data_IF_915013435779
#
_entry.id   IF_915013435779
#
_cell.length_a   1.000
_cell.length_b   1.000
_cell.length_c   1.000
_cell.angle_alpha   90.00
_cell.angle_beta   90.00
_cell.angle_gamma   90.00
#
_symmetry.space_group_name_H-M   'P 1'
#
loop_
_entity.id
_entity.type
_entity.pdbx_description
1 polymer ?
#
# COMPACT_ATOMS: atom_id res chain seq x y z
N UNK A 1 4.14 13.93 -12.68
CA UNK A 1 3.01 15.00 -12.41
C UNK A 1 1.64 14.46 -12.13
N UNK A 2 0.65 14.34 -13.10
CA UNK A 2 -0.83 13.62 -13.32
C UNK A 2 -0.70 12.51 -11.83
N UNK A 3 -0.21 11.19 -12.61
CA UNK A 3 -0.06 9.86 -11.48
C UNK A 3 0.41 10.22 -9.98
N UNK A 4 1.47 11.08 -9.84
CA UNK A 4 2.08 11.39 -8.95
C UNK A 4 0.84 12.17 -7.73
N UNK A 5 0.03 13.32 -8.22
CA UNK A 5 -0.86 13.78 -7.62
C UNK A 5 -2.56 13.18 -7.45
N UNK A 6 -2.28 12.34 -8.12
CA UNK A 6 -3.52 10.75 -7.99
C UNK A 6 -3.06 9.74 -6.91
N UNK A 7 -1.44 9.51 -6.87
CA UNK A 7 -1.15 8.57 -5.64
C UNK A 7 -1.49 9.62 -4.44
N UNK A 8 -0.76 10.96 -4.51
CA UNK A 8 -0.68 11.49 -3.35
C UNK A 8 -2.63 11.87 -2.86
N UNK A 9 -3.50 12.09 -3.78
CA UNK A 9 -4.95 11.71 -3.22
C UNK A 9 -5.35 10.87 -2.99
N UNK A 10 -4.60 9.60 -3.29
CA UNK A 10 -5.03 8.55 -2.62
C UNK A 10 -5.02 8.22 -1.44
N UNK A 11 -3.16 8.18 -1.48
CA UNK A 11 -3.03 8.20 0.05
C UNK A 11 -3.76 9.16 0.96
N UNK A 12 -3.87 10.37 0.76
CA UNK A 12 -4.91 11.41 1.29
C UNK A 12 -6.25 10.78 2.04
N UNK A 13 -6.48 10.82 1.33
CA UNK A 13 -7.96 9.58 1.47
C UNK A 13 -7.90 8.65 2.37
N UNK A 14 -7.14 7.88 2.39
CA UNK A 14 -6.63 7.15 2.98
C UNK A 14 -5.81 7.40 4.57
N UNK A 15 -5.23 8.22 4.54
CA UNK A 15 -4.79 8.69 5.84
C UNK A 15 -5.69 9.95 6.88
N UNK A 16 -6.84 10.25 6.08
CA UNK A 16 -7.66 11.06 6.46
C UNK A 16 -9.25 9.78 7.48
N UNK A 17 -8.72 9.14 7.16
CA UNK A 17 -9.31 7.75 8.22
C UNK A 17 -11.13 8.13 8.38
N UNK A 18 -11.51 7.94 7.07
CA UNK A 18 -13.23 8.31 6.90
C UNK A 18 -13.78 7.45 7.89
N UNK A 19 -13.61 6.12 7.06
CA UNK A 19 -13.94 4.82 7.36
C UNK A 19 -13.64 4.04 6.53
N UNK A 20 -13.37 2.40 6.89
CA UNK A 20 -12.48 1.32 5.98
C UNK A 20 -12.64 1.24 4.56
N UNK A 21 -13.87 1.36 4.29
CA UNK A 21 -14.86 1.07 2.65
C UNK A 21 -13.87 2.03 1.99
N UNK A 22 -14.16 3.31 2.60
CA UNK A 22 -13.14 4.63 1.71
C UNK A 22 -11.75 4.51 1.64
N UNK A 23 -11.25 4.16 2.84
CA UNK A 23 -9.90 3.73 2.51
C UNK A 23 -9.50 2.72 1.39
N UNK A 24 -10.32 1.82 1.56
CA UNK A 24 -10.11 1.10 0.21
C UNK A 24 -9.86 1.29 -0.92
N UNK A 25 -11.22 2.03 -0.96
CA UNK A 25 -11.29 3.00 -2.42
C UNK A 25 -10.13 3.63 -2.75
N UNK A 26 -10.02 4.61 -1.53
CA UNK A 26 -8.86 5.44 -1.81
C UNK A 26 -7.03 4.69 -2.34
N UNK A 27 -6.60 3.30 -1.19
CA UNK A 27 -5.69 2.76 -1.38
C UNK A 27 -6.06 1.75 -3.23
N UNK A 28 -7.07 1.14 -3.65
CA UNK A 28 -7.24 0.76 -4.89
C UNK A 28 -6.36 1.87 -5.64
N UNK A 29 -6.80 3.02 -5.58
CA UNK A 29 -7.16 4.58 -6.60
C UNK A 29 -5.69 4.32 -6.46
N UNK A 30 -4.60 4.54 -5.57
CA UNK A 30 -3.11 5.09 -5.09
C UNK A 30 -2.28 3.93 -5.40
N UNK A 31 -2.81 2.84 -5.39
CA UNK A 31 -1.89 1.58 -6.02
C UNK A 31 -2.04 1.48 -7.07
N UNK A 32 -3.02 1.31 -7.60
CA UNK A 32 -3.54 1.86 -9.74
C UNK A 32 -2.60 2.96 -9.87
N UNK A 33 -2.37 3.74 -9.35
CA UNK A 33 -1.59 5.48 -10.10
C UNK A 33 -0.03 4.62 -9.87
N UNK A 34 0.20 4.54 -8.35
CA UNK A 34 1.40 3.75 -8.32
C UNK A 34 1.98 2.78 -9.73
N UNK A 35 1.40 1.73 -9.81
CA UNK A 35 1.61 0.75 -10.88
C UNK A 35 1.83 1.68 -12.05
N UNK A 36 0.95 2.70 -12.35
CA UNK A 36 1.16 3.37 -14.06
C UNK A 36 2.62 4.46 -13.51
N UNK A 37 2.89 5.04 -12.90
CA UNK A 37 4.43 5.22 -12.21
C UNK A 37 5.46 4.56 -12.66
N UNK A 38 5.60 3.13 -12.01
CA UNK A 38 6.56 1.96 -12.03
C UNK A 38 6.26 1.59 -13.73
N UNK A 39 4.93 1.47 -14.55
CA UNK A 39 5.14 1.18 -15.81
C UNK A 39 5.87 2.18 -16.91
N UNK A 40 6.23 3.26 -16.49
CA UNK A 40 6.82 5.21 -16.89
C UNK A 40 7.96 4.53 -16.79
N UNK A 41 8.44 3.84 -15.72
CA UNK A 41 9.75 4.26 -15.54
C UNK A 41 10.31 2.44 -15.75
N UNK A 42 9.91 1.80 -17.09
CA UNK A 42 10.25 0.69 -17.41
C UNK A 42 10.80 -0.43 -16.48
N UNK A 43 9.52 -0.70 -15.45
CA UNK A 43 10.00 -1.09 -13.82
C UNK A 43 8.62 -2.20 -14.08
N UNK A 44 8.40 -2.82 -15.06
CA UNK A 44 7.17 -3.37 -15.47
C UNK A 44 6.96 -4.96 -14.72
N UNK A 45 8.05 -5.77 -14.11
CA UNK A 45 8.35 -6.88 -13.07
C UNK A 45 7.76 -6.37 -11.86
N UNK A 46 8.35 -4.98 -11.47
CA UNK A 46 8.20 -4.47 -9.66
C UNK A 46 6.21 -3.74 -10.05
N UNK A 47 6.08 -2.90 -10.95
CA UNK A 47 4.36 -3.11 -11.05
C UNK A 47 3.15 -4.30 -10.97
N UNK A 48 3.67 -5.18 -11.68
CA UNK A 48 2.91 -6.67 -11.54
C UNK A 48 2.91 -6.88 -10.25
N UNK A 49 4.01 -7.58 -9.61
CA UNK A 49 3.78 -7.61 -7.98
C UNK A 49 2.90 -6.60 -7.56
N UNK A 50 3.28 -5.41 -7.14
CA UNK A 50 2.75 -4.44 -6.68
C UNK A 50 1.21 -4.54 -6.80
N UNK A 51 0.61 -4.58 -8.07
CA UNK A 51 -0.78 -5.21 -8.51
C UNK A 51 -1.13 -6.02 -7.63
N UNK A 52 -0.37 -7.42 -8.21
CA UNK A 52 -1.00 -8.76 -6.89
C UNK A 52 -0.97 -8.68 -5.96
N UNK A 53 0.13 -8.30 -5.37
CA UNK A 53 0.07 -8.54 -4.07
C UNK A 53 -0.79 -7.81 -3.18
N UNK A 54 -0.96 -6.15 -3.32
CA UNK A 54 -1.87 -5.43 -2.97
C UNK A 54 -3.02 -5.30 -3.59
N UNK A 55 -3.23 -5.10 -4.64
CA UNK A 55 -4.94 -4.74 -4.97
C UNK A 55 -5.60 -6.30 -5.06
N UNK A 56 -4.64 -7.25 -5.13
CA UNK A 56 -4.94 -8.71 -5.41
C UNK A 56 -5.52 -9.36 -4.05
N UNK A 57 -4.25 -9.54 -3.05
CA UNK A 57 -3.99 -10.19 -1.72
C UNK A 57 -4.71 -9.43 -0.67
N UNK A 58 -3.91 -8.37 -0.36
CA UNK A 58 -4.10 -7.56 0.81
C UNK A 58 -5.33 -6.61 0.51
N UNK A 59 -6.21 -6.00 -0.12
CA UNK A 59 -7.14 -5.80 -0.58
C UNK A 59 -8.06 -6.44 -0.29
N UNK A 60 -8.17 -7.82 -0.87
CA UNK A 60 -9.50 -8.41 -0.27
C UNK A 60 -9.37 -8.79 0.55
N UNK A 61 -8.26 -8.81 1.30
CA UNK A 61 -8.41 -9.33 2.79
C UNK A 61 -8.91 -8.13 3.89
N UNK A 62 -8.80 -7.35 3.29
CA UNK A 62 -9.18 -5.38 3.79
C UNK A 62 -10.77 -5.51 3.85
N UNK A 63 -11.33 -5.47 2.72
CA UNK A 63 -12.62 -5.75 2.25
C UNK A 63 -13.20 -6.89 3.04
N UNK A 64 -12.76 -7.64 2.80
CA UNK A 64 -13.74 -9.01 3.50
C UNK A 64 -13.71 -8.21 5.36
N UNK A 65 -12.86 -8.16 6.04
CA UNK A 65 -12.76 -7.11 7.44
C UNK A 65 -13.36 -6.40 7.56
N UNK A 66 -13.55 -5.43 7.18
CA UNK A 66 -14.17 -4.15 6.53
C UNK A 66 -16.00 -4.54 6.45
N UNK A 67 -15.98 -5.72 6.22
CA UNK A 67 -17.31 -6.10 5.76
C UNK A 67 -18.17 -7.03 6.79
N UNK A 68 -17.05 -7.23 7.43
CA UNK A 68 -17.49 -8.20 8.50
C UNK A 68 -17.44 -6.99 9.68
N UNK A 69 -16.98 -5.68 10.14
CA UNK A 69 -16.36 -4.86 11.13
C UNK A 69 -18.10 -3.60 10.54
N UNK A 70 -18.50 -4.08 9.53
CA UNK A 70 -19.58 -2.61 9.07
C UNK A 70 -20.20 -2.59 9.81
N UNK A 71 -20.25 -1.06 10.02
CA UNK A 71 -21.42 0.01 10.74
C UNK A 71 -22.64 0.36 10.43
N UNK A 72 -23.75 0.21 11.01
CA UNK A 72 -24.95 0.15 10.24
C UNK A 72 -25.16 1.85 9.66
N UNK A 73 -24.00 2.60 10.24
CA UNK A 73 -24.41 3.96 9.28
C UNK A 73 -23.02 4.61 9.17
N UNK A 74 -22.33 3.94 7.78
CA UNK A 74 -20.89 4.74 7.73
C UNK A 74 -20.94 6.21 8.08
N UNK A 75 -19.54 6.38 8.49
CA UNK A 75 -19.25 8.17 8.67
C UNK A 75 -18.75 8.69 7.14
N UNK A 76 -20.39 9.46 6.38
CA UNK A 76 -19.62 9.79 5.36
C UNK A 76 -18.79 10.70 5.60
N UNK A 77 -18.10 10.68 4.10
CA UNK A 77 -16.98 12.37 3.68
C UNK A 77 -17.38 13.49 3.81
N UNK A 78 -18.60 13.43 4.31
CA UNK A 78 -19.03 14.73 4.43
C UNK A 78 -19.16 15.59 5.55
N UNK A 79 -18.89 14.69 6.86
CA UNK A 79 -19.21 14.81 8.08
C UNK A 79 -17.90 16.24 8.20
N UNK A 80 -18.08 17.18 8.64
CA UNK A 80 -17.43 18.74 8.99
C UNK A 80 -16.05 18.37 9.30
N UNK A 81 -16.26 17.55 10.29
CA UNK A 81 -14.60 16.93 11.54
C UNK A 81 -13.63 16.55 10.01
N UNK A 82 -14.57 15.30 9.40
CA UNK A 82 -12.94 15.07 8.46
C UNK A 82 -13.25 15.75 7.03
N UNK A 83 -13.72 16.64 6.67
CA UNK A 83 -13.55 17.63 5.86
C UNK A 83 -12.69 18.33 6.39
N UNK A 84 -12.62 19.34 7.73
CA UNK A 84 -11.84 19.79 8.39
C UNK A 84 -10.16 19.30 8.17
N UNK A 85 -10.23 18.14 8.41
CA UNK A 85 -9.23 17.30 8.45
C UNK A 85 -8.14 17.01 7.31
N UNK A 86 -9.09 16.62 6.21
CA UNK A 86 -8.42 16.73 4.98
C UNK A 86 -8.15 18.10 4.32
N UNK A 87 -9.06 19.14 4.88
CA UNK A 87 -8.35 20.07 4.37
C UNK A 87 -6.74 20.31 5.17
N UNK A 88 -6.62 20.25 6.50
CA UNK A 88 -5.52 20.83 7.58
C UNK A 88 -4.80 19.88 6.52
N UNK A 89 -4.29 18.80 6.19
CA UNK A 89 -3.74 17.58 5.41
C UNK A 89 -3.20 18.15 4.27
N UNK A 90 -4.31 18.34 3.20
CA UNK A 90 -4.27 19.56 1.84
C UNK A 90 -3.01 20.43 2.16
N UNK A 91 -3.57 21.15 2.85
CA UNK A 91 -2.25 23.10 2.99
C UNK A 91 -1.27 22.62 3.46
N UNK A 92 -1.19 21.61 4.98
CA UNK A 92 0.48 20.76 4.82
C UNK A 92 1.44 20.27 3.67
N UNK A 93 0.72 19.56 3.33
CA UNK A 93 1.49 18.92 1.47
C UNK A 93 1.57 20.51 0.96
N UNK A 94 0.83 21.34 0.74
CA UNK A 94 1.01 22.52 -0.29
C UNK A 94 2.22 23.31 0.41
N UNK A 95 2.11 23.45 1.97
CA UNK A 95 3.45 24.09 2.45
C UNK A 95 4.08 23.31 2.19
N UNK A 96 4.44 21.99 2.56
CA UNK A 96 6.07 21.60 2.42
C UNK A 96 6.48 21.09 0.36
N UNK A 97 5.21 21.38 -0.16
CA UNK A 97 5.52 21.59 -1.22
C UNK A 97 6.73 22.76 -1.60
N UNK A 98 5.90 23.85 -1.27
CA UNK A 98 6.74 25.01 -1.44
C UNK A 98 7.78 25.50 -0.70
N UNK A 99 8.26 24.98 0.57
CA UNK A 99 9.32 25.04 1.24
C UNK A 99 10.67 23.77 0.88
N UNK A 100 9.88 22.88 0.10
CA UNK A 100 10.73 22.10 -1.13
C UNK A 100 11.13 22.81 -2.38
N UNK A 101 10.68 23.41 -2.34
CA UNK A 101 11.31 24.93 -3.42
C UNK A 101 10.99 24.53 -4.56
N UNK A 102 9.83 23.02 -4.92
CA UNK A 102 9.65 22.45 -6.19
C UNK A 102 10.52 21.61 -6.31
N UNK A 103 12.20 21.53 -6.07
CA UNK A 103 13.09 20.28 -6.75
C UNK A 103 12.34 19.24 -5.79
N UNK A 104 11.96 18.19 -6.87
CA UNK A 104 11.91 17.05 -6.70
C UNK A 104 13.22 17.08 -6.36
N UNK A 105 13.63 15.53 -5.65
CA UNK A 105 14.66 15.44 -5.78
C UNK A 105 14.31 14.00 -6.79
N UNK A 106 14.43 14.58 -7.63
CA UNK A 106 15.20 13.74 -8.88
C UNK A 106 16.15 12.80 -8.56
N UNK A 107 16.23 11.81 -8.18
CA UNK A 107 16.99 10.72 -7.74
C UNK A 107 17.52 10.13 -9.21
N UNK A 108 18.36 10.83 -9.58
CA UNK A 108 18.44 10.31 -10.86
C UNK A 108 18.92 9.19 -11.67
N UNK A 109 17.53 8.45 -11.03
CA UNK A 109 17.80 7.36 -12.08
C UNK A 109 17.88 8.35 -13.47
N UNK A 110 18.53 7.83 -14.27
CA UNK A 110 19.68 7.86 -15.19
C UNK A 110 18.52 7.03 -16.15
N UNK A 111 17.18 7.12 -17.07
CA UNK A 111 17.13 6.58 -17.73
C UNK A 111 17.18 5.85 -18.54
N UNK A 112 18.39 5.16 -18.83
CA UNK A 112 18.98 4.93 -19.37
C UNK A 112 18.26 3.33 -20.19
N UNK A 113 18.42 2.75 -21.41
CA UNK A 113 17.21 2.27 -21.82
C UNK A 113 17.78 0.32 -21.15
N UNK A 114 18.91 0.08 -20.16
CA UNK A 114 19.20 -0.60 -19.76
C UNK A 114 18.13 -0.97 -18.07
N UNK A 115 17.31 -0.09 -17.74
CA UNK A 115 16.33 -0.39 -16.67
C UNK A 115 15.54 -1.65 -16.41
N UNK A 116 15.02 -2.01 -17.80
CA UNK A 116 14.39 -3.23 -17.95
C UNK A 116 15.10 -4.45 -17.85
N UNK A 117 16.71 -5.11 -18.29
CA UNK A 117 17.27 -5.43 -18.77
C UNK A 117 17.67 -5.50 -17.07
N UNK A 118 18.11 -4.90 -16.07
CA UNK A 118 18.44 -4.23 -14.96
C UNK A 118 17.36 -5.13 -13.88
N UNK A 119 15.86 -5.14 -14.25
CA UNK A 119 14.94 -6.00 -13.52
C UNK A 119 15.21 -7.20 -13.71
N UNK A 120 14.96 -7.49 -14.71
CA UNK A 120 15.60 -9.36 -15.01
C UNK A 120 16.82 -9.52 -14.34
N UNK A 121 17.73 -8.87 -14.62
CA UNK A 121 19.02 -9.19 -13.70
C UNK A 121 19.03 -9.50 -11.97
N UNK A 122 18.26 -8.03 -11.58
CA UNK A 122 17.87 -8.95 -10.23
C UNK A 122 17.20 -9.44 -9.79
N UNK A 123 16.07 -10.00 -10.47
CA UNK A 123 15.42 -11.72 -9.93
C UNK A 123 15.92 -12.55 -10.57
N UNK A 124 17.37 -12.70 -11.90
CA UNK A 124 17.93 -13.87 -11.75
C UNK A 124 19.03 -13.96 -10.68
N UNK A 125 19.39 -12.68 -9.91
CA UNK A 125 20.26 -12.27 -8.56
C UNK A 125 19.45 -12.75 -7.64
N UNK A 126 18.72 -12.40 -7.07
CA UNK A 126 17.55 -13.31 -6.24
C UNK A 126 17.17 -14.54 -5.91
N UNK A 127 16.90 -14.95 -7.21
CA UNK A 127 16.93 -16.67 -7.73
C UNK A 127 17.76 -17.59 -7.34
N UNK A 128 19.34 -16.66 -8.12
CA UNK A 128 20.34 -17.34 -8.14
C UNK A 128 21.39 -17.17 -6.76
N UNK A 129 21.68 -16.32 -6.23
CA UNK A 129 22.80 -16.08 -4.87
C UNK A 129 22.07 -15.62 -3.98
N UNK A 130 20.72 -15.05 -4.00
CA UNK A 130 19.89 -14.72 -2.94
C UNK A 130 19.65 -15.65 -2.09
N UNK A 131 19.40 -16.96 -2.27
CA UNK A 131 18.90 -18.10 -1.69
C UNK A 131 18.50 -18.13 0.12
N UNK A 132 19.41 -17.46 0.81
CA UNK A 132 19.27 -17.23 1.72
C UNK A 132 18.44 -15.84 2.27
N UNK A 133 18.01 -14.95 1.73
CA UNK A 133 16.85 -14.04 1.65
C UNK A 133 15.69 -14.94 1.23
N UNK A 134 15.85 -15.95 0.40
CA UNK A 134 14.34 -16.55 -0.03
C UNK A 134 14.10 -17.09 1.24
N UNK A 135 14.94 -17.64 2.21
CA UNK A 135 14.70 -18.98 2.70
C UNK A 135 14.24 -18.10 3.92
N UNK A 136 14.92 -17.00 4.78
CA UNK A 136 14.86 -16.23 5.62
C UNK A 136 13.15 -15.83 5.44
N UNK A 137 12.60 -15.12 4.18
CA UNK A 137 11.09 -14.67 3.67
C UNK A 137 10.33 -15.37 3.80
N UNK A 138 10.75 -16.99 3.39
CA UNK A 138 9.57 -18.05 3.72
C UNK A 138 9.37 -18.36 4.75
N UNK A 139 10.58 -18.32 5.50
CA UNK A 139 10.48 -18.95 6.49
C UNK A 139 9.51 -18.09 7.88
N UNK A 140 9.74 -16.63 7.50
CA UNK A 140 9.19 -15.43 8.32
C UNK A 140 7.63 -15.72 7.94
N UNK A 141 6.83 -16.10 6.56
CA UNK A 141 5.80 -15.77 6.04
C UNK A 141 5.04 -17.16 6.47
N UNK A 142 5.97 -18.44 6.60
CA UNK A 142 5.39 -19.54 7.52
C UNK A 142 5.06 -19.58 8.84
N UNK A 143 6.09 -18.52 9.71
CA UNK A 143 6.31 -18.45 11.03
C UNK A 143 4.63 -17.32 11.42
N UNK A 144 4.61 -16.10 10.28
CA UNK A 144 3.43 -15.23 10.54
C UNK A 144 1.82 -16.28 10.22
N UNK A 145 2.12 -16.97 9.68
CA UNK A 145 1.01 -18.33 9.47
C UNK A 145 0.42 -19.15 10.50
N UNK A 146 1.55 -19.74 11.36
CA UNK A 146 1.39 -20.32 12.43
C UNK A 146 0.68 -19.17 13.55
N UNK A 147 1.64 -18.23 13.37
CA UNK A 147 1.03 -17.06 14.61
C UNK A 147 -0.57 -16.20 14.68
N UNK A 148 -0.81 -16.29 13.47
CA UNK A 148 -2.70 -15.76 12.59
C UNK A 148 -3.30 -17.25 13.06
N UNK A 149 -2.69 -18.34 12.92
CA UNK A 149 -3.75 -19.71 13.03
C UNK A 149 -3.59 -19.63 14.66
N UNK A 150 -2.88 -19.36 15.89
CA UNK A 150 -2.85 -19.72 16.84
C UNK A 150 -4.24 -18.54 17.72
N UNK A 151 -3.78 -17.28 16.75
CA UNK A 151 -4.56 -16.08 17.12
C UNK A 151 -5.95 -16.37 16.81
N UNK A 152 -6.60 -16.82 15.92
CA UNK A 152 -7.73 -17.30 15.68
C UNK A 152 -8.50 -18.37 16.67
N UNK A 153 -7.50 -19.22 16.35
CA UNK A 153 -7.83 -20.61 17.16
C UNK A 153 -8.25 -20.45 19.02
N UNK A 154 -7.33 -19.21 19.41
CA UNK A 154 -7.84 -18.54 20.57
C UNK A 154 -9.15 -18.52 20.85
N UNK A 155 -9.70 -17.70 20.35
CA UNK A 155 -11.72 -17.91 19.96
C UNK A 155 -12.00 -19.37 20.19
N UNK A 156 -11.95 -20.28 19.83
CA UNK A 156 -12.51 -21.66 20.19
C UNK A 156 -11.51 -22.50 21.21
N UNK A 157 -10.87 -22.49 21.70
CA UNK A 157 -9.92 -23.29 22.95
C UNK A 157 -8.93 -22.77 23.87
N UNK A 158 -9.04 -21.01 23.60
CA UNK A 158 -7.80 -20.63 24.46
C UNK A 158 -8.20 -19.60 25.50
N UNK A 159 -7.19 -19.67 26.56
CA UNK A 159 -7.04 -18.80 27.63
C UNK A 159 -7.84 -17.07 28.01
N UNK A 160 -8.35 -16.83 26.71
CA UNK A 160 -8.88 -15.29 26.24
C UNK A 160 -9.97 -15.62 25.79
N UNK A 161 -10.75 -17.06 26.89
CA UNK A 161 -12.34 -16.57 27.25
C UNK A 161 -12.67 -16.15 28.71
N UNK A 162 -12.03 -14.62 28.56
CA UNK A 162 -12.42 -14.35 29.71
C UNK A 162 -12.82 -12.99 30.08
N UNK A 163 -13.50 -12.53 28.90
CA UNK A 163 -14.28 -11.52 28.83
C UNK A 163 -15.34 -11.87 27.64
#
# INVERSE_FOLDING_TARGET
MISEMCLLLGLLVVASNPSPYFAALGLVWGAGAGCFILVKNELGFLSLILFLIYLGGMMVVFAYCSALVAEPYPEAWGSYMLLCYSLVCCFSLMICWMLMGGSWCDLGYNLDSGVFMREWWGISELLGSGGCVLFLGGWSLLLTLFVVLEVVRGHSAGALQAV
#
